data_IF_969738634078
#
_entry.id   IF_969738634078
#
_cell.length_a   1.000
_cell.length_b   1.000
_cell.length_c   1.000
_cell.angle_alpha   90.00
_cell.angle_beta   90.00
_cell.angle_gamma   90.00
#
_symmetry.space_group_name_H-M   'P 1'
#
loop_
_entity.id
_entity.type
_entity.pdbx_description
1 polymer ?
#
# COMPACT_ATOMS: atom_id res chain seq x y z
N UNK A 1 -10.27 4.54 22.92
CA UNK A 1 -10.69 5.36 22.20
C UNK A 1 -11.12 5.17 20.55
N UNK A 2 -11.85 5.07 19.85
CA UNK A 2 -11.75 4.91 18.49
C UNK A 2 -11.60 6.42 18.08
N UNK A 3 -10.78 6.15 16.95
CA UNK A 3 -10.60 7.47 16.11
C UNK A 3 -11.43 7.48 14.75
N UNK A 4 -12.11 8.46 14.58
CA UNK A 4 -13.05 8.18 13.33
C UNK A 4 -11.66 8.85 12.40
N UNK A 5 -12.01 8.17 11.55
CA UNK A 5 -10.90 8.71 10.15
C UNK A 5 -12.10 9.37 8.98
N UNK A 6 -11.91 10.77 9.00
CA UNK A 6 -13.01 11.50 7.86
C UNK A 6 -12.63 10.97 6.71
N UNK A 7 -13.79 10.99 5.60
CA UNK A 7 -13.62 10.38 5.01
C UNK A 7 -12.65 11.12 3.30
N UNK A 8 -12.26 12.42 3.93
CA UNK A 8 -11.61 13.02 3.12
C UNK A 8 -10.10 12.87 3.76
N UNK A 9 -9.62 12.77 4.69
CA UNK A 9 -8.09 12.06 5.09
C UNK A 9 -7.71 10.79 4.62
N UNK A 10 -9.26 9.79 4.57
CA UNK A 10 -8.79 8.74 4.32
C UNK A 10 -8.67 7.98 3.00
N UNK A 11 -9.29 9.36 1.86
CA UNK A 11 -9.12 9.17 0.63
C UNK A 11 -8.05 10.34 0.27
N UNK A 12 -7.32 10.58 0.74
CA UNK A 12 -5.89 11.54 0.83
C UNK A 12 -4.87 10.59 0.58
N UNK A 13 -5.09 9.65 1.87
CA UNK A 13 -4.22 8.36 2.44
C UNK A 13 -3.65 7.89 1.21
N UNK A 14 -5.08 7.62 0.46
CA UNK A 14 -5.19 6.48 -0.24
C UNK A 14 -3.76 6.84 -1.64
N UNK A 15 -5.11 7.80 -2.13
CA UNK A 15 -3.91 8.87 -3.21
C UNK A 15 -2.75 8.95 -3.14
N UNK A 16 -2.22 9.57 -2.26
CA UNK A 16 -0.98 9.61 -1.95
C UNK A 16 0.14 8.22 -1.94
N UNK A 17 -0.65 7.10 -1.02
CA UNK A 17 0.16 5.94 -1.02
C UNK A 17 -0.28 5.17 -2.22
N UNK A 18 -0.67 5.25 -3.21
CA UNK A 18 -0.43 5.13 -4.52
C UNK A 18 0.12 5.69 -5.47
N UNK A 19 0.42 6.53 -5.61
CA UNK A 19 1.62 7.16 -5.94
C UNK A 19 2.42 7.40 -5.40
N UNK A 20 3.13 6.85 -3.95
CA UNK A 20 4.33 6.68 -4.03
C UNK A 20 5.27 5.12 -4.23
N UNK A 21 4.13 4.72 -4.41
CA UNK A 21 4.51 3.48 -5.12
C UNK A 21 4.28 3.20 -6.49
N UNK A 22 4.10 4.26 -6.91
CA UNK A 22 4.30 4.20 -8.65
C UNK A 22 2.91 3.66 -9.10
N UNK A 23 1.92 3.59 -8.75
CA UNK A 23 1.06 2.77 -8.98
C UNK A 23 1.00 1.12 -9.28
N UNK A 24 2.09 0.48 -8.28
CA UNK A 24 2.29 -0.96 -8.55
C UNK A 24 1.20 -1.11 -7.52
N UNK A 25 0.23 -0.69 -6.87
CA UNK A 25 -0.91 -0.70 -5.74
C UNK A 25 -1.54 0.23 -6.15
N UNK A 26 -3.24 -0.43 -6.24
CA UNK A 26 -4.58 0.46 -6.17
C UNK A 26 -4.89 0.46 -4.79
N UNK A 27 -4.98 1.62 -4.10
CA UNK A 27 -5.18 1.59 -2.62
C UNK A 27 -6.68 2.59 -2.40
N UNK A 28 -7.66 1.35 -2.00
CA UNK A 28 -8.80 2.46 -1.62
C UNK A 28 -9.01 2.61 -0.18
N UNK A 29 -10.08 3.86 -0.01
CA UNK A 29 -10.37 3.84 1.36
C UNK A 29 -11.38 3.08 1.08
N UNK A 30 -11.57 2.51 2.98
CA UNK A 30 -13.23 1.99 2.99
C UNK A 30 -13.62 2.42 4.07
N UNK A 31 -14.45 3.72 3.85
CA UNK A 31 -15.16 4.57 5.19
C UNK A 31 -16.01 3.71 6.26
N UNK A 32 -16.75 2.77 5.59
CA UNK A 32 -17.72 1.64 6.53
C UNK A 32 -16.39 0.53 7.42
N UNK A 33 -15.38 0.06 6.67
CA UNK A 33 -14.37 -0.54 7.26
C UNK A 33 -13.55 0.30 8.33
N UNK A 34 -13.33 1.50 8.13
CA UNK A 34 -12.43 2.77 8.84
C UNK A 34 -11.09 2.15 8.49
N UNK A 35 -10.91 1.60 7.15
CA UNK A 35 -9.33 1.02 6.82
C UNK A 35 -9.04 0.66 5.00
N UNK A 36 -7.86 1.10 5.24
CA UNK A 36 -7.45 1.25 3.59
C UNK A 36 -7.00 -0.36 2.87
N UNK A 37 -7.26 -0.98 2.06
CA UNK A 37 -7.27 -1.51 0.94
C UNK A 37 -6.05 -1.81 -0.38
N UNK A 38 -4.88 -2.46 0.42
CA UNK A 38 -4.24 -2.20 -0.90
C UNK A 38 -4.50 -3.48 -1.38
N UNK A 39 -4.36 -3.56 -3.26
CA UNK A 39 -4.55 -4.75 -4.28
C UNK A 39 -2.83 -4.30 -5.01
N UNK A 40 -2.35 -5.63 -4.77
CA UNK A 40 -1.27 -5.50 -5.47
C UNK A 40 -1.57 -5.62 -7.34
N UNK A 41 -0.76 -4.87 -7.91
CA UNK A 41 -1.09 -4.48 -9.76
C UNK A 41 -0.04 -5.76 -10.20
N UNK A 42 0.97 -5.63 -9.97
CA UNK A 42 2.26 -6.21 -10.30
C UNK A 42 2.39 -8.05 -10.37
N UNK A 43 2.86 -8.60 -11.09
CA UNK A 43 3.03 -9.96 -11.50
C UNK A 43 3.44 -11.19 -10.11
N UNK A 44 2.40 -11.47 -9.28
CA UNK A 44 1.94 -11.87 -8.37
C UNK A 44 0.90 -13.15 -8.39
N UNK A 45 0.60 -14.15 -7.62
CA UNK A 45 -0.37 -15.22 -7.44
C UNK A 45 -1.27 -15.00 -8.12
N UNK A 46 -1.92 -16.61 -8.62
CA UNK A 46 -3.05 -16.17 -9.54
C UNK A 46 -4.55 -15.52 -9.22
N UNK A 47 -4.54 -16.12 -7.99
CA UNK A 47 -5.53 -15.28 -7.27
C UNK A 47 -5.43 -13.71 -6.66
N UNK A 48 -4.32 -12.66 -7.26
CA UNK A 48 -4.15 -12.07 -6.69
C UNK A 48 -4.06 -11.33 -5.28
N UNK A 49 -2.88 -10.64 -4.37
CA UNK A 49 -2.76 -10.12 -3.36
C UNK A 49 -3.63 -8.64 -3.01
N UNK A 50 -3.94 -8.91 -1.89
CA UNK A 50 -4.54 -7.26 -0.86
C UNK A 50 -4.21 -7.31 -0.01
N UNK A 51 -4.10 -6.26 0.52
CA UNK A 51 -3.30 -6.04 2.64
C UNK A 51 -4.28 -4.87 2.42
N UNK A 52 -4.49 -5.04 3.79
CA UNK A 52 -5.99 -4.23 4.74
C UNK A 52 -4.87 -3.51 5.84
N UNK A 53 -5.03 -2.24 6.15
CA UNK A 53 -4.19 -1.46 7.33
C UNK A 53 -5.20 -0.25 7.94
N UNK A 54 -5.70 0.12 8.75
CA UNK A 54 -6.26 1.03 9.41
C UNK A 54 -5.94 2.76 8.93
N UNK A 55 -4.20 2.31 8.27
CA UNK A 55 -3.71 3.72 8.41
C UNK A 55 -2.47 3.78 7.42
N UNK A 56 -2.00 4.56 6.86
CA UNK A 56 -0.76 4.09 6.30
C UNK A 56 0.75 3.53 6.88
N UNK A 57 0.37 3.79 8.02
CA UNK A 57 1.89 3.23 9.19
C UNK A 57 1.54 1.35 8.89
N UNK A 58 0.41 1.06 9.66
CA UNK A 58 -0.01 -0.54 9.11
C UNK A 58 -0.13 -0.88 7.72
N UNK A 59 -0.19 -0.02 7.11
CA UNK A 59 -0.36 -0.68 5.60
C UNK A 59 0.97 -0.71 4.61
N UNK A 60 1.95 0.09 5.28
CA UNK A 60 3.30 0.11 4.37
C UNK A 60 4.22 -1.20 4.81
N UNK A 61 4.17 -1.85 5.61
CA UNK A 61 4.86 -3.01 5.63
C UNK A 61 4.77 -4.14 5.45
N UNK A 62 2.99 -4.45 5.26
CA UNK A 62 2.70 -5.28 4.26
C UNK A 62 2.88 -5.42 3.30
N UNK A 63 2.15 -3.85 2.44
CA UNK A 63 2.73 -3.85 0.94
C UNK A 63 4.55 -4.39 0.76
N UNK A 64 5.46 -3.50 1.71
CA UNK A 64 6.48 -4.06 1.51
C UNK A 64 6.88 -4.83 1.31
N UNK A 65 6.47 -6.22 1.92
CA UNK A 65 7.02 -7.75 2.23
C UNK A 65 6.01 -8.24 0.85
N UNK A 66 5.21 -7.93 0.32
CA UNK A 66 4.69 -8.69 -1.07
C UNK A 66 5.75 -7.96 -1.82
N UNK A 67 5.87 -6.70 -1.99
CA UNK A 67 6.47 -6.65 -3.16
C UNK A 67 7.78 -7.05 -2.81
N UNK A 68 8.20 -6.89 -1.70
CA UNK A 68 9.71 -7.74 -2.11
C UNK A 68 9.54 -8.99 -2.50
N UNK A 69 8.73 -10.14 -2.10
CA UNK A 69 8.26 -11.20 -2.45
C UNK A 69 8.26 -11.44 -4.05
N UNK A 70 7.29 -10.43 -4.35
CA UNK A 70 6.44 -10.01 -6.65
C UNK A 70 8.39 -9.50 -6.97
N UNK A 71 9.42 -8.86 -6.26
CA UNK A 71 10.48 -8.59 -6.85
C UNK A 71 11.29 -9.86 -7.15
N UNK A 72 11.80 -10.87 -5.99
CA UNK A 72 12.44 -11.96 -5.81
C UNK A 72 11.99 -13.08 -6.97
N UNK A 73 10.55 -13.05 -7.17
CA UNK A 73 9.81 -13.89 -8.16
C UNK A 73 10.51 -13.42 -9.83
N UNK A 74 10.26 -11.95 -10.09
CA UNK A 74 10.29 -11.04 -11.59
C UNK A 74 11.77 -11.79 -11.56
N UNK A 75 12.63 -11.42 -11.06
CA UNK A 75 14.21 -11.49 -10.81
C UNK A 75 14.52 -12.90 -11.52
N UNK A 76 13.77 -13.97 -10.91
CA UNK A 76 13.48 -15.40 -11.61
C UNK A 76 12.89 -15.78 -12.92
N UNK A 77 11.73 -15.04 -13.20
CA UNK A 77 10.86 -15.14 -14.17
C UNK A 77 11.00 -14.26 -15.13
N UNK A 78 12.42 -13.38 -15.22
CA UNK A 78 12.19 -12.19 -15.96
C UNK A 78 11.14 -11.06 -16.68
N UNK A 79 10.41 -11.02 -15.51
CA UNK A 79 9.25 -10.37 -15.32
C UNK A 79 9.81 -8.66 -14.85
N UNK A 80 8.69 -7.86 -15.61
CA UNK A 80 8.92 -6.41 -14.97
C UNK A 80 9.16 -6.32 -13.33
N UNK A 81 10.69 -5.76 -12.44
CA UNK A 81 10.65 -6.16 -11.07
C UNK A 81 9.81 -4.74 -10.73
N UNK A 82 8.93 -4.49 -9.30
CA UNK A 82 8.47 -3.69 -8.96
C UNK A 82 9.90 -3.17 -8.06
N UNK A 83 9.42 -2.00 -8.23
CA UNK A 83 10.13 -0.39 -7.51
C UNK A 83 10.46 -1.41 -5.86
N UNK A 84 11.87 -0.39 -5.17
CA UNK A 84 12.07 -1.14 -3.75
C UNK A 84 11.42 0.03 -3.07
N UNK A 85 10.42 -0.40 -2.22
CA UNK A 85 9.95 0.39 -0.89
C UNK A 85 10.85 0.29 0.22
N UNK A 86 10.91 1.66 0.24
CA UNK A 86 11.52 2.14 2.08
C UNK A 86 11.15 1.26 3.35
N UNK A 87 12.32 1.03 3.74
CA UNK A 87 11.58 0.69 5.47
C UNK A 87 10.78 1.48 6.14
N UNK A 88 10.48 2.27 5.95
CA UNK A 88 10.03 3.57 6.66
C UNK A 88 8.95 3.96 5.79
N UNK A 89 7.53 4.36 6.06
CA UNK A 89 6.59 5.39 5.79
C UNK A 89 7.35 6.56 4.88
N UNK A 90 7.47 7.32 3.52
CA UNK A 90 8.17 8.44 3.40
C UNK A 90 7.47 9.56 4.30
N UNK A 91 8.25 10.34 4.59
CA UNK A 91 8.38 11.68 5.51
C UNK A 91 6.86 12.59 5.01
N UNK A 92 6.56 13.02 3.71
CA UNK A 92 5.82 13.01 3.15
C UNK A 92 4.07 12.30 3.49
N UNK A 93 3.90 11.65 3.84
CA UNK A 93 2.84 10.78 4.42
C UNK A 93 2.88 10.54 6.09
N UNK A 94 3.90 10.56 6.43
CA UNK A 94 4.13 10.63 7.99
C UNK A 94 3.74 11.50 8.46
N UNK A 95 4.80 12.94 7.83
CA UNK A 95 3.61 14.02 8.64
C UNK A 95 2.63 14.58 8.36
N UNK A 96 1.69 13.99 7.62
CA UNK A 96 0.36 14.25 7.24
C UNK A 96 -0.74 13.39 7.74
N UNK A 97 -0.01 12.34 8.68
CA UNK A 97 -0.98 11.69 9.48
C UNK A 97 -1.09 11.88 11.06
N UNK A 98 -0.44 13.14 11.51
CA UNK A 98 0.10 13.83 12.67
C UNK A 98 -1.03 15.04 12.78
#
# INVERSE_FOLDING_TARGET
MNVIIDPETGCWWAAQLEQEVHHWWQILWEPGGQHLTAYFRGHWEEGGVYRKGRDPHELWPLMRDIQNKARQRAAVEALPVPPVLVERLPDTLWNAIG
#
